data_IF_193106430714
#
_entry.id   IF_193106430714
#
_cell.length_a   1.000
_cell.length_b   1.000
_cell.length_c   1.000
_cell.angle_alpha   90.00
_cell.angle_beta   90.00
_cell.angle_gamma   90.00
#
_symmetry.space_group_name_H-M   'P 1'
#
loop_
_entity.id
_entity.type
_entity.pdbx_description
1 polymer ?
#
# COMPACT_ATOMS: atom_id res chain seq x y z
N UNK A 1 -1.75 8.24 1.23
CA UNK A 1 -0.57 7.35 1.13
C UNK A 1 0.17 8.03 0.06
N UNK A 2 0.27 9.36 0.40
CA UNK A 2 0.89 10.48 -1.32
C UNK A 2 2.34 10.14 -1.22
N UNK A 3 2.54 10.13 -2.27
CA UNK A 3 4.14 9.90 -2.30
C UNK A 3 4.76 8.81 -2.35
N UNK A 4 3.87 7.51 -1.70
CA UNK A 4 4.37 5.99 -1.68
C UNK A 4 4.02 5.82 -2.71
N UNK A 5 5.48 4.66 -3.06
CA UNK A 5 5.34 3.70 -4.37
C UNK A 5 4.52 2.67 -3.99
N UNK A 6 3.83 1.64 -5.38
CA UNK A 6 3.18 0.69 -4.96
C UNK A 6 3.90 -0.68 -4.17
N UNK A 7 5.39 -0.27 -3.95
CA UNK A 7 6.28 -1.42 -3.29
C UNK A 7 6.22 -0.88 -1.84
N UNK A 8 6.35 0.43 -1.55
CA UNK A 8 6.11 1.25 -0.32
C UNK A 8 4.61 0.76 0.14
N UNK A 9 3.42 0.55 -0.41
CA UNK A 9 2.34 -0.04 0.08
C UNK A 9 2.52 -0.97 0.21
N UNK A 10 3.07 -2.25 -0.66
CA UNK A 10 2.97 -3.69 0.12
C UNK A 10 3.86 -3.40 0.91
N UNK A 11 4.58 -3.04 1.41
CA UNK A 11 5.89 -3.32 2.27
C UNK A 11 4.55 -2.79 3.78
N UNK A 12 3.91 -1.36 3.80
CA UNK A 12 2.89 -1.62 4.89
C UNK A 12 1.86 -2.44 5.23
N UNK A 13 1.54 -2.87 4.07
CA UNK A 13 0.03 -3.75 4.00
C UNK A 13 0.89 -5.44 4.61
N UNK A 14 2.11 -6.17 4.78
CA UNK A 14 3.03 -6.97 4.86
C UNK A 14 3.34 -6.72 6.02
N UNK A 15 3.90 -5.31 6.79
CA UNK A 15 3.98 -5.12 8.16
C UNK A 15 2.71 -4.93 8.77
N UNK A 16 1.33 -4.60 8.26
CA UNK A 16 0.43 -4.60 9.10
C UNK A 16 0.12 -6.49 9.49
N UNK A 17 -0.32 -6.67 8.28
CA UNK A 17 -0.21 -8.69 8.67
C UNK A 17 0.80 -8.88 9.88
N UNK A 18 1.87 -8.87 9.64
CA UNK A 18 3.14 -9.62 10.77
C UNK A 18 2.82 -8.95 11.92
N UNK A 19 2.27 -7.24 12.18
CA UNK A 19 2.05 -6.90 13.21
C UNK A 19 0.75 -7.80 13.84
N UNK A 20 -0.33 -7.93 12.87
CA UNK A 20 -1.57 -8.90 13.96
C UNK A 20 -0.97 -10.26 13.97
N UNK A 21 -0.09 -10.99 13.27
CA UNK A 21 0.22 -12.00 13.59
C UNK A 21 1.02 -12.20 15.25
N UNK A 22 1.79 -10.92 15.64
CA UNK A 22 2.94 -11.14 16.67
C UNK A 22 1.68 -10.55 17.93
N UNK A 23 1.05 -9.77 17.51
CA UNK A 23 -0.31 -9.41 18.66
C UNK A 23 -1.32 -10.71 19.09
N UNK A 24 -1.41 -11.93 18.01
CA UNK A 24 -2.34 -13.01 18.25
C UNK A 24 -1.54 -13.62 18.81
N UNK A 25 0.08 -14.37 18.61
CA UNK A 25 0.72 -15.26 19.00
C UNK A 25 1.01 -14.58 20.60
N UNK A 26 1.04 -13.34 20.83
CA UNK A 26 1.28 -12.68 22.05
C UNK A 26 0.16 -12.83 23.10
N UNK A 27 -1.25 -12.52 22.79
CA UNK A 27 -2.20 -12.84 23.30
C UNK A 27 -2.47 -14.34 24.06
N UNK A 28 -1.89 -15.25 22.60
CA UNK A 28 -2.08 -17.05 23.06
C UNK A 28 -1.03 -17.50 23.67
N UNK A 29 -0.11 -16.80 24.11
CA UNK A 29 1.08 -16.51 25.60
C UNK A 29 0.26 -15.69 26.66
N UNK A 30 0.07 -14.98 26.76
CA UNK A 30 -0.88 -14.38 27.83
C UNK A 30 -2.26 -15.62 28.27
N UNK A 31 -2.98 -15.80 27.66
CA UNK A 31 -3.68 -17.02 27.91
C UNK A 31 -3.38 -18.10 28.31
N UNK A 32 -2.35 -18.63 27.70
CA UNK A 32 -1.70 -19.64 28.37
C UNK A 32 -0.62 -19.81 29.88
N UNK A 33 -0.44 -18.71 30.04
CA UNK A 33 0.02 -18.13 31.42
C UNK A 33 -1.30 -18.10 32.25
N UNK A 34 -2.28 -17.44 32.00
CA UNK A 34 -3.20 -17.81 33.05
C UNK A 34 -4.15 -18.96 33.28
N UNK A 35 -3.88 -20.28 32.06
CA UNK A 35 -4.40 -21.54 32.55
C UNK A 35 -3.02 -21.70 33.85
N UNK A 36 -1.50 -21.67 33.34
CA UNK A 36 -0.62 -22.08 34.22
C UNK A 36 -1.09 -21.70 35.50
N UNK A 37 -1.51 -19.78 35.69
CA UNK A 37 -1.44 -19.41 36.86
C UNK A 37 -2.68 -20.34 38.06
N UNK A 38 -3.58 -20.70 36.85
CA UNK A 38 -4.81 -21.26 37.47
C UNK A 38 -5.95 -20.53 37.66
N UNK A 39 -6.19 -19.21 36.44
CA UNK A 39 -6.78 -18.60 36.58
C UNK A 39 -8.10 -18.64 35.49
N UNK A 40 -7.76 -19.71 34.65
CA UNK A 40 -8.63 -20.34 33.68
C UNK A 40 -8.40 -21.90 34.24
N UNK A 41 -9.00 -22.77 33.24
CA UNK A 41 -8.89 -23.82 32.81
C UNK A 41 -8.26 -24.26 31.51
N UNK A 42 -8.04 -25.09 30.68
CA UNK A 42 -7.88 -25.14 29.28
C UNK A 42 -8.66 -25.57 28.57
N UNK A 43 -10.11 -25.79 29.04
CA UNK A 43 -11.42 -25.91 28.30
C UNK A 43 -12.02 -24.77 28.20
N UNK A 44 -11.81 -23.78 29.26
CA UNK A 44 -11.99 -22.16 29.24
C UNK A 44 -11.71 -21.46 28.13
N UNK A 45 -9.83 -21.59 28.24
CA UNK A 45 -8.96 -21.11 27.76
C UNK A 45 -9.50 -20.95 25.86
N UNK A 46 -9.46 -22.43 25.92
CA UNK A 46 -9.85 -23.26 23.93
C UNK A 46 -11.40 -22.40 23.47
N UNK A 47 -12.50 -21.84 24.28
CA UNK A 47 -13.46 -21.66 24.18
C UNK A 47 -13.57 -19.67 23.93
N UNK A 48 -12.29 -19.87 24.39
CA UNK A 48 -12.03 -17.89 24.36
C UNK A 48 -12.16 -17.69 22.92
N UNK A 49 -12.65 -16.42 22.45
CA UNK A 49 -12.32 -16.19 20.66
C UNK A 49 -11.27 -15.76 20.37
N UNK A 50 -10.77 -15.45 19.35
CA UNK A 50 -9.62 -15.49 18.84
C UNK A 50 -9.45 -13.73 19.02
N UNK A 51 -8.18 -13.72 19.83
CA UNK A 51 -7.89 -12.01 20.33
C UNK A 51 -7.95 -11.08 19.29
N UNK A 52 -7.20 -11.47 18.16
CA UNK A 52 -6.59 -10.88 16.90
C UNK A 52 -7.58 -12.02 15.70
N UNK A 53 -8.88 -11.14 15.40
CA UNK A 53 -9.80 -11.65 14.52
C UNK A 53 -9.64 -11.05 13.09
N UNK A 54 -8.94 -9.65 12.91
CA UNK A 54 -8.73 -8.92 11.83
C UNK A 54 -7.33 -8.53 11.65
N UNK A 55 -6.91 -8.29 11.23
CA UNK A 55 -6.13 -7.00 10.52
C UNK A 55 -6.89 -5.52 10.73
N UNK A 56 -6.72 -4.62 12.33
CA UNK A 56 -7.39 -3.58 12.61
C UNK A 56 -6.36 -2.54 12.26
N UNK A 57 -6.99 -1.36 11.82
CA UNK A 57 -6.21 0.19 11.58
C UNK A 57 -5.50 0.26 12.73
N UNK A 58 -5.43 -0.07 13.82
CA UNK A 58 -3.83 0.01 14.75
C UNK A 58 -2.60 -0.33 14.01
N UNK A 59 -2.78 -1.63 13.12
CA UNK A 59 -1.89 -2.60 12.40
C UNK A 59 -0.70 -1.87 11.67
N UNK A 60 -2.29 -1.21 10.63
CA UNK A 60 -1.80 -0.09 9.70
C UNK A 60 -1.15 1.07 9.94
N UNK A 61 -1.45 1.95 11.42
CA UNK A 61 -1.16 3.18 11.90
C UNK A 61 0.45 2.67 12.77
N UNK A 62 0.65 1.45 12.94
CA UNK A 62 1.99 1.51 13.76
C UNK A 62 2.80 1.03 12.43
N UNK A 63 2.48 0.36 11.20
CA UNK A 63 2.99 0.11 10.23
C UNK A 63 3.68 1.41 9.22
N UNK A 64 2.42 2.08 9.34
CA UNK A 64 2.64 3.89 8.73
C UNK A 64 4.15 4.73 9.59
N UNK A 65 3.40 4.66 10.77
CA UNK A 65 4.22 5.34 11.95
C UNK A 65 6.20 5.22 11.89
N UNK A 66 6.13 4.04 10.89
CA UNK A 66 7.72 3.70 10.20
C UNK A 66 8.01 3.59 8.73
N UNK A 67 7.05 3.43 7.85
CA UNK A 67 6.86 3.75 6.81
C UNK A 67 7.54 5.19 6.24
N UNK A 68 8.47 4.74 4.91
CA UNK A 68 9.19 5.90 4.60
C UNK A 68 8.74 5.59 2.99
N UNK A 69 8.79 7.09 2.20
CA UNK A 69 9.11 6.96 0.99
C UNK A 69 10.46 6.44 0.34
N UNK A 70 10.02 5.77 -0.41
CA UNK A 70 11.25 4.76 -1.40
C UNK A 70 11.72 6.08 -2.62
N UNK A 71 10.83 6.45 -2.88
CA UNK A 71 11.17 7.25 -4.10
C UNK A 71 10.82 9.03 -3.28
N UNK A 72 12.64 9.39 -3.44
CA UNK A 72 12.42 11.02 -3.25
C UNK A 72 12.25 12.29 -3.95
N UNK A 73 11.71 13.21 -3.76
CA UNK A 73 11.05 14.20 -4.67
C UNK A 73 12.17 14.77 -6.21
N UNK A 74 13.10 14.41 -5.48
CA UNK A 74 14.41 14.86 -6.49
C UNK A 74 14.42 14.18 -7.92
N UNK A 75 13.61 12.38 -7.64
CA UNK A 75 13.71 11.58 -8.54
C UNK A 75 12.58 11.59 -9.40
N UNK A 76 11.22 12.14 -8.44
CA UNK A 76 10.02 12.57 -9.21
C UNK A 76 10.36 13.32 -10.52
N UNK A 77 11.40 14.39 -9.92
CA UNK A 77 11.65 15.40 -10.74
C UNK A 77 12.47 15.13 -11.84
N UNK A 78 13.07 14.35 -12.26
CA UNK A 78 13.91 13.48 -13.02
C UNK A 78 13.02 13.00 -14.20
N UNK A 79 11.84 12.62 -13.97
CA UNK A 79 11.31 11.44 -14.39
C UNK A 79 10.49 12.70 -14.82
N UNK A 80 10.03 13.52 -14.66
CA UNK A 80 9.19 14.52 -14.94
C UNK A 80 10.14 15.41 -16.56
N UNK A 81 11.21 15.92 -15.38
CA UNK A 81 12.28 16.53 -17.08
C UNK A 81 12.49 15.74 -18.22
N UNK A 82 12.53 14.17 -17.81
CA UNK A 82 12.60 12.93 -18.69
C UNK A 82 11.32 13.26 -19.22
N UNK A 83 9.62 12.77 -19.15
CA UNK A 83 9.01 12.54 -19.62
C UNK A 83 8.44 13.81 -20.37
N UNK A 84 9.06 15.12 -20.18
CA UNK A 84 8.80 16.34 -20.97
C UNK A 84 9.76 16.14 -21.71
N UNK A 85 11.00 16.06 -22.38
CA UNK A 85 11.75 16.26 -23.31
C UNK A 85 11.22 15.36 -24.39
N UNK A 86 10.78 13.67 -23.33
CA UNK A 86 10.52 12.78 -24.29
C UNK A 86 9.66 13.27 -25.47
N UNK A 87 8.43 13.80 -24.87
CA UNK A 87 7.11 14.36 -25.19
C UNK A 87 7.47 15.16 -25.86
N UNK A 88 7.85 15.84 -26.38
CA UNK A 88 8.79 17.34 -27.01
C UNK A 88 9.80 16.84 -28.25
N UNK A 89 10.58 15.54 -28.01
CA UNK A 89 11.14 14.40 -28.88
C UNK A 89 9.71 13.96 -30.00
N UNK A 90 8.53 13.25 -29.51
CA UNK A 90 7.87 12.91 -30.40
C UNK A 90 6.69 13.50 -31.15
N UNK A 91 6.71 14.49 -30.23
CA UNK A 91 5.70 16.00 -30.90
C UNK A 91 6.82 16.17 -32.28
N UNK A 92 7.84 16.72 -32.25
CA UNK A 92 8.10 16.90 -33.38
C UNK A 92 9.02 16.22 -34.33
N UNK A 93 8.56 14.95 -34.22
CA UNK A 93 9.26 13.70 -34.91
C UNK A 93 8.30 13.45 -35.38
N UNK A 94 6.72 13.45 -34.97
CA UNK A 94 5.49 12.94 -34.80
C UNK A 94 4.66 13.92 -36.32
N UNK A 95 5.10 15.37 -36.33
CA UNK A 95 4.60 16.00 -37.84
C UNK A 95 4.67 15.56 -39.00
N UNK A 96 6.01 14.73 -39.37
CA UNK A 96 6.60 14.25 -40.42
C UNK A 96 5.73 12.83 -41.21
N UNK A 97 4.82 12.36 -40.23
CA UNK A 97 4.91 10.82 -40.66
C UNK A 97 3.35 10.68 -40.58
N UNK A 98 2.10 11.32 -39.70
CA UNK A 98 1.17 11.51 -39.24
C UNK A 98 0.61 9.86 -38.33
N UNK A 99 1.60 9.44 -38.15
CA UNK A 99 1.70 8.33 -36.91
C UNK A 99 2.27 9.05 -35.53
N UNK A 100 1.72 10.18 -35.12
CA UNK A 100 2.44 10.94 -33.76
C UNK A 100 1.58 10.28 -32.55
N UNK A 101 1.66 9.39 -31.65
CA UNK A 101 1.17 9.42 -30.27
C UNK A 101 1.12 10.45 -29.62
N UNK A 102 0.26 11.32 -29.67
CA UNK A 102 0.06 12.21 -28.65
C UNK A 102 -0.74 11.54 -27.46
N UNK A 103 0.63 11.91 -26.14
CA UNK A 103 0.06 11.71 -24.72
C UNK A 103 -0.70 12.32 -24.08
N UNK A 104 -1.25 13.61 -24.31
CA UNK A 104 -2.38 14.51 -23.68
C UNK A 104 -3.50 14.33 -24.53
N UNK A 105 -3.66 13.73 -25.69
CA UNK A 105 -5.00 13.26 -26.04
C UNK A 105 -5.52 12.10 -25.45
N UNK A 106 -4.29 10.90 -25.13
CA UNK A 106 -4.75 9.91 -24.43
C UNK A 106 -4.72 9.65 -23.01
N UNK A 107 -3.83 10.90 -22.39
CA UNK A 107 -4.20 10.91 -21.09
C UNK A 107 -5.47 11.97 -20.61
N UNK A 108 -6.29 12.29 -21.47
CA UNK A 108 -7.79 13.09 -21.37
C UNK A 108 -8.47 11.97 -21.71
N UNK A 109 -8.02 11.33 -22.36
CA UNK A 109 -9.26 9.96 -22.88
C UNK A 109 -9.07 9.22 -21.87
N UNK A 110 -8.20 8.95 -21.17
CA UNK A 110 -8.12 7.81 -20.11
C UNK A 110 -8.89 8.71 -18.77
N UNK A 111 -8.92 9.72 -18.34
CA UNK A 111 -9.29 10.41 -17.42
C UNK A 111 -11.15 10.26 -17.68
N UNK A 112 -11.20 10.57 -19.00
CA UNK A 112 -12.86 10.81 -19.84
C UNK A 112 -13.20 9.13 -19.23
N UNK A 113 -12.75 8.19 -19.29
CA UNK A 113 -13.06 6.84 -19.47
C UNK A 113 -12.82 5.91 -17.52
N UNK A 114 -12.57 6.91 -16.94
CA UNK A 114 -12.09 6.16 -15.24
C UNK A 114 -13.30 7.42 -14.87
N UNK A 115 -13.93 9.00 -15.25
CA UNK A 115 -14.78 9.26 -14.69
C UNK A 115 -16.38 8.50 -15.47
N UNK A 116 -16.21 7.97 -16.49
CA UNK A 116 -17.04 6.73 -16.65
C UNK A 116 -17.95 5.80 -16.16
N UNK A 117 -16.40 5.12 -15.66
CA UNK A 117 -16.64 4.28 -14.52
C UNK A 117 -16.73 3.82 -13.47
N UNK A 118 -16.51 5.23 -12.74
CA UNK A 118 -16.50 5.94 -11.44
C UNK A 118 -18.68 6.01 -11.20
N UNK A 119 -19.46 6.37 -12.10
CA UNK A 119 -20.50 6.82 -12.42
C UNK A 119 -21.81 5.71 -12.44
#
# INVERSE_FOLDING_TARGET
TEGFSGADITEICQRAAKNAIRDSIAAGIERQERVEAGELTQEEADLLPDPVPFITKQHFEASMSKARRSVGPEIVKQYDDFTAKIKQQWTTKGTADGSAYDIDQAAEEQKREDALLDA
#
